data_IF_808360075309
#
_entry.id   IF_808360075309
#
_cell.length_a   1.000
_cell.length_b   1.000
_cell.length_c   1.000
_cell.angle_alpha   90.00
_cell.angle_beta   90.00
_cell.angle_gamma   90.00
#
_symmetry.space_group_name_H-M   'P 1'
#
loop_
_entity.id
_entity.type
_entity.pdbx_description
1 polymer ?
#
# COMPACT_ATOMS: atom_id res chain seq x y z
N UNK A 1 26.58 11.24 -30.38
CA UNK A 1 25.49 11.51 -31.52
C UNK A 1 24.18 11.31 -30.15
N UNK A 2 23.22 12.04 -30.77
CA UNK A 2 22.19 12.33 -29.75
C UNK A 2 21.43 10.97 -29.27
N UNK A 3 20.89 10.21 -30.39
CA UNK A 3 20.46 9.13 -30.65
C UNK A 3 21.10 8.28 -29.31
N UNK A 4 22.43 8.18 -29.54
CA UNK A 4 23.09 7.26 -29.04
C UNK A 4 22.91 7.45 -27.07
N UNK A 5 23.04 9.12 -26.80
CA UNK A 5 23.24 9.39 -25.75
C UNK A 5 21.71 8.93 -25.27
N UNK A 6 20.80 9.24 -25.79
CA UNK A 6 19.10 9.75 -26.05
C UNK A 6 18.66 7.96 -25.07
N UNK A 7 19.44 7.14 -25.84
CA UNK A 7 18.80 5.68 -26.24
C UNK A 7 19.96 5.41 -24.40
N UNK A 8 21.08 5.48 -23.89
CA UNK A 8 21.97 5.25 -22.95
C UNK A 8 20.75 5.87 -21.46
N UNK A 9 20.66 7.19 -22.15
CA UNK A 9 19.69 7.91 -20.74
C UNK A 9 18.93 6.87 -20.57
N UNK A 10 17.82 6.67 -21.38
CA UNK A 10 16.84 5.79 -20.96
C UNK A 10 16.83 5.02 -20.78
N UNK A 11 17.96 4.03 -21.19
CA UNK A 11 18.64 2.72 -20.31
C UNK A 11 18.75 2.75 -19.13
N UNK A 12 19.47 3.71 -18.63
CA UNK A 12 19.74 4.32 -17.62
C UNK A 12 18.82 4.14 -16.23
N UNK A 13 17.89 5.30 -16.83
CA UNK A 13 16.56 5.18 -15.81
C UNK A 13 15.85 4.15 -15.89
N UNK A 14 15.66 3.23 -17.20
CA UNK A 14 15.12 2.09 -17.01
C UNK A 14 15.80 0.97 -15.62
N UNK A 15 17.45 1.01 -15.47
CA UNK A 15 17.75 0.54 -14.70
C UNK A 15 17.58 1.15 -13.33
N UNK A 16 17.45 2.11 -13.23
CA UNK A 16 17.13 2.49 -11.87
C UNK A 16 15.33 2.42 -11.49
N UNK A 17 14.94 2.68 -12.70
CA UNK A 17 13.36 2.19 -12.42
C UNK A 17 13.39 0.48 -11.92
N UNK A 18 14.50 -0.23 -12.31
CA UNK A 18 13.86 -1.79 -12.30
C UNK A 18 14.56 -2.09 -10.71
N UNK A 19 15.52 -1.21 -9.92
CA UNK A 19 16.03 -1.54 -8.96
C UNK A 19 15.11 -0.93 -7.53
N UNK A 20 14.30 0.66 -8.06
CA UNK A 20 13.42 0.73 -7.61
C UNK A 20 12.10 -0.33 -6.84
N UNK A 21 11.68 -0.58 -8.35
CA UNK A 21 10.60 -1.67 -8.40
C UNK A 21 10.84 -3.12 -7.36
N UNK A 22 11.96 -3.38 -7.62
CA UNK A 22 13.03 -4.64 -6.79
C UNK A 22 13.16 -4.32 -5.37
N UNK A 23 13.08 -3.33 -4.93
CA UNK A 23 13.83 -2.60 -3.19
C UNK A 23 12.26 -2.47 -3.29
N UNK A 24 10.48 -2.41 -3.65
CA UNK A 24 9.60 -2.44 -3.69
C UNK A 24 9.10 -3.62 -2.79
N UNK A 25 9.25 -4.35 -4.36
CA UNK A 25 8.41 -5.67 -4.46
C UNK A 25 9.44 -6.45 -2.74
N UNK A 26 10.73 -6.21 -2.61
CA UNK A 26 11.30 -6.93 -1.70
C UNK A 26 11.10 -7.05 0.14
N UNK A 27 10.20 -5.17 -0.05
CA UNK A 27 9.35 -4.72 1.05
C UNK A 27 8.16 -5.15 1.24
N UNK A 28 7.41 -5.65 0.37
CA UNK A 28 6.44 -5.99 0.40
C UNK A 28 6.39 -7.55 0.81
N UNK A 29 7.31 -8.45 -0.17
CA UNK A 29 7.90 -9.80 0.41
C UNK A 29 8.12 -9.78 1.88
N UNK A 30 8.78 -9.13 2.23
CA UNK A 30 9.38 -9.08 3.78
C UNK A 30 8.38 -8.47 5.09
N UNK A 31 7.85 -7.71 4.44
CA UNK A 31 6.76 -6.87 5.15
C UNK A 31 7.29 -5.80 6.05
N UNK A 32 7.73 -4.97 5.39
CA UNK A 32 8.87 -3.93 6.32
C UNK A 32 8.10 -2.78 6.94
N UNK A 33 6.64 -3.02 6.25
CA UNK A 33 5.92 -2.20 6.75
C UNK A 33 5.31 -0.62 6.06
N UNK A 34 4.03 -0.39 6.15
CA UNK A 34 3.50 0.98 5.43
C UNK A 34 4.71 2.10 5.15
N UNK A 35 4.87 2.54 6.34
CA UNK A 35 5.53 3.44 6.06
C UNK A 35 7.28 3.69 5.23
N UNK A 36 7.94 2.00 4.99
CA UNK A 36 9.34 2.11 4.40
C UNK A 36 8.34 1.73 2.99
N UNK A 37 7.51 1.07 2.72
CA UNK A 37 6.45 0.95 1.53
C UNK A 37 6.08 2.62 0.69
N UNK A 38 6.12 3.29 1.63
CA UNK A 38 5.87 4.51 1.08
C UNK A 38 6.92 5.17 0.50
N UNK A 39 7.93 5.18 1.23
CA UNK A 39 9.24 5.82 0.85
C UNK A 39 9.70 4.94 -0.26
N UNK A 40 9.55 3.59 -0.33
CA UNK A 40 9.86 2.71 -1.71
C UNK A 40 9.38 3.47 -2.87
N UNK A 41 7.59 3.78 -2.81
CA UNK A 41 6.95 4.07 -3.29
C UNK A 41 7.43 5.69 -4.47
N UNK A 42 7.50 5.99 -3.78
CA UNK A 42 8.34 7.28 -3.61
C UNK A 42 9.06 7.25 -4.60
N UNK A 43 10.57 6.66 -4.16
CA UNK A 43 11.53 6.42 -4.91
C UNK A 43 11.12 6.12 -6.18
N UNK A 44 10.15 4.85 -6.51
CA UNK A 44 10.02 4.55 -7.58
C UNK A 44 9.02 5.52 -8.40
N UNK A 45 8.19 5.99 -8.27
CA UNK A 45 7.81 7.28 -9.15
C UNK A 45 8.98 8.43 -9.37
N UNK A 46 9.24 8.52 -8.32
CA UNK A 46 10.95 9.72 -8.42
C UNK A 46 11.22 9.24 -10.05
N UNK A 47 11.94 7.49 -9.82
CA UNK A 47 12.31 6.80 -11.18
C UNK A 47 11.73 6.65 -12.51
N UNK A 48 10.41 6.56 -11.91
CA UNK A 48 9.48 6.36 -13.30
C UNK A 48 8.97 7.84 -13.79
N UNK A 49 9.09 8.70 -12.95
CA UNK A 49 8.59 10.15 -14.05
C UNK A 49 10.17 10.40 -14.57
N UNK A 50 11.64 10.16 -14.16
CA UNK A 50 12.47 10.34 -15.06
C UNK A 50 12.58 8.88 -16.27
N UNK A 51 11.99 8.10 -15.95
CA UNK A 51 11.87 6.93 -17.11
C UNK A 51 10.76 8.04 -18.55
N UNK A 52 10.20 8.30 -17.80
CA UNK A 52 8.66 9.05 -18.95
C UNK A 52 9.62 10.12 -19.54
N UNK A 53 10.46 11.27 -18.91
CA UNK A 53 11.13 12.09 -19.64
C UNK A 53 12.23 11.71 -20.65
N UNK A 54 13.18 10.86 -19.84
CA UNK A 54 14.34 10.17 -20.91
C UNK A 54 13.43 9.58 -22.32
N UNK A 55 12.08 8.86 -21.81
CA UNK A 55 11.36 8.36 -23.52
C UNK A 55 10.81 9.22 -24.07
N UNK A 56 10.28 10.33 -23.47
CA UNK A 56 10.17 11.49 -24.25
C UNK A 56 11.11 12.54 -25.27
N UNK A 57 12.27 12.60 -24.23
CA UNK A 57 13.57 13.17 -24.88
C UNK A 57 14.18 11.97 -26.18
N UNK A 58 14.05 10.84 -25.73
CA UNK A 58 14.57 9.75 -26.87
C UNK A 58 13.44 9.96 -28.03
N UNK A 59 12.27 9.72 -27.95
CA UNK A 59 11.12 9.43 -29.27
C UNK A 59 11.27 11.10 -29.91
N UNK A 60 12.11 12.18 -29.52
CA UNK A 60 11.57 13.29 -30.42
C UNK A 60 13.17 12.91 -31.68
N UNK A 61 13.81 12.05 -31.45
CA UNK A 61 14.40 12.01 -32.41
C UNK A 61 14.61 10.85 -33.33
N UNK A 62 13.63 9.83 -33.13
CA UNK A 62 13.16 8.44 -33.44
C UNK A 62 12.11 8.84 -34.74
N UNK A 63 12.83 7.89 -35.97
CA UNK A 63 12.06 7.83 -36.79
C UNK A 63 10.70 7.04 -36.80
N UNK A 64 9.65 7.29 -37.79
CA UNK A 64 8.28 6.75 -38.08
C UNK A 64 8.48 5.19 -37.38
N UNK A 65 9.22 4.49 -38.16
CA UNK A 65 9.41 3.26 -38.29
C UNK A 65 9.76 2.65 -36.78
N UNK A 66 10.74 3.40 -36.05
CA UNK A 66 11.03 3.12 -34.42
C UNK A 66 10.01 3.55 -33.37
N UNK A 67 8.70 4.40 -33.82
CA UNK A 67 7.79 4.93 -32.85
C UNK A 67 7.66 3.74 -32.22
N UNK A 68 6.77 2.59 -33.10
CA UNK A 68 5.70 1.86 -32.02
C UNK A 68 6.90 0.94 -31.32
N UNK A 69 8.10 0.31 -31.86
CA UNK A 69 9.00 -0.20 -30.82
C UNK A 69 9.26 0.44 -29.84
N UNK A 70 9.42 1.34 -29.36
CA UNK A 70 9.50 2.37 -28.22
C UNK A 70 8.15 2.88 -27.62
N UNK A 71 7.45 2.89 -28.27
CA UNK A 71 5.70 2.57 -27.57
C UNK A 71 5.52 1.38 -26.89
N UNK A 72 5.82 -0.08 -27.64
CA UNK A 72 5.70 -0.70 -26.72
C UNK A 72 6.65 -0.99 -25.91
N UNK A 73 7.97 -0.45 -25.87
CA UNK A 73 8.85 -0.44 -24.53
C UNK A 73 8.68 0.55 -23.33
N UNK A 74 7.72 1.48 -23.27
CA UNK A 74 7.58 2.04 -22.34
C UNK A 74 6.25 1.52 -21.85
N UNK A 75 5.12 0.95 -22.43
CA UNK A 75 4.31 0.35 -22.16
C UNK A 75 4.63 -0.96 -21.58
N UNK A 76 5.38 -1.48 -21.60
CA UNK A 76 6.29 -2.50 -20.42
C UNK A 76 6.25 -2.05 -19.13
N UNK A 77 7.13 -1.18 -19.22
CA UNK A 77 7.55 0.10 -17.94
C UNK A 77 6.38 -0.25 -17.54
N UNK A 78 5.22 0.74 -18.20
CA UNK A 78 3.66 1.21 -17.60
C UNK A 78 3.65 0.25 -16.72
N UNK A 79 3.36 -0.71 -17.57
CA UNK A 79 2.34 -2.29 -16.65
C UNK A 79 3.49 -2.44 -15.30
N UNK A 80 4.41 -2.23 -15.64
CA UNK A 80 5.34 -2.52 -14.34
C UNK A 80 4.99 -2.15 -13.03
N UNK A 81 4.83 -0.98 -13.69
CA UNK A 81 4.66 0.66 -12.66
C UNK A 81 3.14 0.21 -12.33
N UNK A 82 2.75 0.02 -12.93
CA UNK A 82 0.92 0.06 -12.49
C UNK A 82 0.70 -1.37 -11.46
N UNK A 83 1.43 -2.47 -12.14
CA UNK A 83 1.69 -3.73 -10.99
C UNK A 83 2.19 -3.11 -9.61
N UNK A 84 3.43 -2.51 -9.36
CA UNK A 84 3.86 -1.66 -8.44
C UNK A 84 3.06 -0.96 -7.63
N UNK A 85 2.09 0.01 -8.33
CA UNK A 85 1.25 0.53 -7.33
C UNK A 85 0.20 -0.02 -7.07
N UNK A 86 -0.46 -1.23 -7.52
CA UNK A 86 -1.75 -2.05 -6.80
C UNK A 86 -0.88 -2.72 -5.95
N UNK A 87 -0.01 -3.56 -6.18
CA UNK A 87 1.11 -4.10 -4.89
C UNK A 87 1.07 -2.50 -3.49
N UNK A 88 1.00 -1.72 -4.04
CA UNK A 88 1.37 -0.98 -3.16
C UNK A 88 0.19 -0.71 -2.12
N UNK A 89 -1.02 -0.64 -3.13
CA UNK A 89 -2.25 -0.03 -2.74
C UNK A 89 -3.05 -1.02 -1.43
N UNK A 90 -2.74 -2.37 -2.09
CA UNK A 90 -3.08 -3.44 -1.79
C UNK A 90 -2.40 -3.62 0.04
N UNK A 91 -0.92 -3.58 -0.11
CA UNK A 91 -0.56 -3.76 1.35
C UNK A 91 -0.77 -2.89 2.16
N UNK A 92 -0.57 -1.64 1.69
CA UNK A 92 -1.33 -0.33 3.14
C UNK A 92 -2.62 -0.97 3.14
N UNK A 93 -3.27 -1.20 2.10
CA UNK A 93 -4.92 -1.28 2.94
C UNK A 93 -4.84 -2.20 3.67
N UNK A 94 -4.36 -3.39 3.30
CA UNK A 94 -4.34 -4.72 3.94
C UNK A 94 -4.11 -4.37 5.39
N UNK A 95 -2.73 -3.61 5.58
CA UNK A 95 -2.43 -3.18 6.70
C UNK A 95 -3.17 -1.93 7.61
N UNK A 96 -3.62 -1.23 7.28
CA UNK A 96 -4.69 -0.87 7.64
C UNK A 96 -5.88 -1.30 7.92
N UNK A 97 -6.50 -2.20 7.67
CA UNK A 97 -7.27 -3.50 7.58
C UNK A 97 -7.49 -4.06 9.13
N UNK A 98 -5.90 -4.62 9.03
CA UNK A 98 -5.77 -4.91 10.08
C UNK A 98 -5.58 -4.80 11.46
N UNK A 99 -4.69 -3.34 11.60
CA UNK A 99 -4.72 -2.75 12.57
C UNK A 99 -6.04 -2.12 13.00
N UNK A 100 -7.14 -1.61 11.81
CA UNK A 100 -8.93 -1.38 12.35
C UNK A 100 -8.96 -2.23 12.81
N UNK A 101 -9.35 -3.83 12.31
CA UNK A 101 -9.41 -5.02 12.95
C UNK A 101 -9.03 -5.27 14.91
N UNK A 102 -7.85 -4.88 14.66
CA UNK A 102 -7.07 -5.48 15.86
C UNK A 102 -7.61 -4.47 17.10
N UNK A 103 -7.89 -2.82 16.54
CA UNK A 103 -8.20 -1.85 17.61
C UNK A 103 -9.85 -1.95 18.17
N UNK A 104 -10.84 -2.45 16.70
CA UNK A 104 -12.09 -3.06 16.91
C UNK A 104 -11.98 -4.09 17.92
N UNK A 105 -11.68 -5.36 17.53
CA UNK A 105 -11.32 -6.46 18.87
C UNK A 105 -11.25 -5.82 20.16
N UNK A 106 -9.91 -5.48 20.74
CA UNK A 106 -9.38 -4.83 21.48
C UNK A 106 -10.33 -3.96 22.04
N UNK A 107 -11.26 -2.75 21.42
CA UNK A 107 -11.96 -1.92 22.07
C UNK A 107 -13.20 -2.93 22.44
N UNK A 108 -14.14 -3.89 22.17
CA UNK A 108 -14.84 -4.39 21.68
C UNK A 108 -14.26 -5.53 23.33
N UNK A 109 -13.47 -5.87 23.75
CA UNK A 109 -13.41 -6.64 24.83
C UNK A 109 -12.98 -5.90 25.85
N UNK A 110 -12.92 -4.61 25.32
CA UNK A 110 -12.64 -3.61 27.12
C UNK A 110 -14.15 -3.36 27.33
N UNK A 111 -14.94 -2.84 26.21
CA UNK A 111 -16.49 -3.33 26.63
C UNK A 111 -17.07 -3.66 26.85
N UNK A 112 -16.93 -5.08 26.72
CA UNK A 112 -17.29 -6.08 27.40
C UNK A 112 -17.12 -6.65 28.49
N UNK A 113 -15.40 -5.97 28.94
CA UNK A 113 -15.65 -6.30 30.26
C UNK A 113 -15.89 -5.65 31.53
N UNK A 114 -16.32 -3.99 30.94
CA UNK A 114 -16.75 -2.99 31.53
C UNK A 114 -18.03 -3.18 31.74
N UNK A 115 -18.83 -3.74 31.02
CA UNK A 115 -20.63 -4.50 31.11
C UNK A 115 -20.88 -5.04 31.85
N UNK A 116 -19.47 -6.51 32.11
CA UNK A 116 -20.05 -7.63 32.84
C UNK A 116 -19.65 -7.38 34.04
N UNK A 117 -18.29 -6.24 34.43
CA UNK A 117 -18.60 -5.40 36.07
C UNK A 117 -19.61 -4.72 36.64
N UNK A 118 -19.92 -4.04 35.27
CA UNK A 118 -21.44 -3.25 36.08
C UNK A 118 -22.31 -4.02 36.28
N UNK A 119 -22.77 -4.91 35.10
CA UNK A 119 -23.97 -6.12 35.10
C UNK A 119 -23.77 -6.88 36.37
N UNK A 120 -22.64 -7.33 36.84
CA UNK A 120 -22.41 -8.17 37.99
C UNK A 120 -22.92 -6.78 39.25
N UNK A 121 -22.73 -6.20 39.66
CA UNK A 121 -22.95 -4.82 40.34
C UNK A 121 -24.54 -4.96 40.49
N UNK A 122 -25.14 -4.35 39.27
CA UNK A 122 -26.29 -4.09 39.24
C UNK A 122 -26.99 -5.34 39.74
N UNK A 123 -26.93 -6.67 39.32
CA UNK A 123 -27.39 -7.53 39.39
C UNK A 123 -27.70 -8.37 40.70
N UNK A 124 -26.90 -7.72 41.56
CA UNK A 124 -26.90 -8.36 42.86
C UNK A 124 -27.41 -7.22 43.95
N UNK A 125 -27.74 -5.96 43.29
CA UNK A 125 -28.26 -4.89 44.01
C UNK A 125 -30.17 -5.57 43.17
N UNK A 126 -29.97 -5.76 41.97
CA UNK A 126 -31.39 -6.05 41.93
C UNK A 126 -31.88 -7.21 42.42
N UNK A 127 -30.97 -8.42 42.21
CA UNK A 127 -31.41 -9.72 42.93
C UNK A 127 -31.79 -9.45 44.38
N UNK A 128 -31.29 -8.59 45.08
CA UNK A 128 -31.91 -8.55 46.88
C UNK A 128 -33.07 -7.41 46.72
N UNK A 129 -33.52 -6.71 45.53
CA UNK A 129 -34.56 -6.13 45.99
C UNK A 129 -35.63 -6.83 45.27
N UNK A 130 -34.81 -7.85 44.51
CA UNK A 130 -36.23 -8.74 43.51
C UNK A 130 -36.42 -10.15 44.85
N UNK A 131 -36.09 -10.49 45.55
CA UNK A 131 -35.87 -11.21 46.21
C UNK A 131 -37.17 -11.00 47.42
N UNK A 132 -37.04 -9.61 48.11
CA UNK A 132 -37.61 -8.80 49.06
C UNK A 132 -39.20 -8.49 48.08
N UNK A 133 -39.13 -7.83 47.29
CA UNK A 133 -40.22 -7.22 46.47
C UNK A 133 -40.50 -8.43 45.87
N UNK A 134 -39.14 -9.11 44.92
CA UNK A 134 -39.39 -10.04 43.69
C UNK A 134 -40.48 -11.16 43.80
N UNK A 135 -41.05 -11.46 44.72
CA UNK A 135 -41.67 -12.32 44.86
C UNK A 135 -43.08 -12.19 43.89
N UNK A 136 -43.06 -10.92 43.70
CA UNK A 136 -44.01 -9.71 42.91
C UNK A 136 -43.67 -9.84 41.30
N UNK A 137 -42.60 -11.42 41.01
CA UNK A 137 -42.82 -10.84 39.62
C UNK A 137 -42.55 -12.65 39.10
#
# INVERSE_FOLDING_TARGET
>A
MADQDGKNQRHAAKGQFTRKFTELTKSVKEDKGSEILRVNFKELNEAWTNVEAKHVMYTTFLKDSEVEESKAWIAELQSSFSEAMEKQVEYIGSKAAKAMVEKQVLSQQEVAKKDYEKNSKVNRSTFHKARHGGSSF
#
